data_IF_789948723774
#
_entry.id   IF_789948723774
#
_cell.length_a   1.000
_cell.length_b   1.000
_cell.length_c   1.000
_cell.angle_alpha   90.00
_cell.angle_beta   90.00
_cell.angle_gamma   90.00
#
_symmetry.space_group_name_H-M   'P 1'
#
loop_
_entity.id
_entity.type
_entity.pdbx_description
1 polymer ?
#
# COMPACT_ATOMS: atom_id res chain seq x y z
N UNK A 1 -22.95 -4.66 -18.45
CA UNK A 1 -21.94 -5.56 -19.11
C UNK A 1 -20.56 -4.72 -18.69
N UNK A 2 -19.54 -5.05 -17.64
CA UNK A 2 -18.30 -3.80 -18.15
C UNK A 2 -17.39 -4.36 -19.37
N UNK A 3 -17.06 -3.71 -20.41
CA UNK A 3 -16.43 -4.15 -21.02
C UNK A 3 -14.93 -3.90 -21.26
N UNK A 4 -14.11 -4.85 -20.91
CA UNK A 4 -12.25 -4.53 -21.03
C UNK A 4 -12.06 -3.32 -22.15
N UNK A 5 -11.45 -2.27 -21.69
CA UNK A 5 -10.62 -1.71 -22.55
C UNK A 5 -9.37 -1.88 -22.95
N UNK A 6 -9.19 -1.92 -24.17
CA UNK A 6 -7.20 -2.15 -23.94
C UNK A 6 -6.93 -1.12 -24.24
N UNK A 7 -5.89 -0.56 -24.32
CA UNK A 7 -4.92 0.69 -24.59
C UNK A 7 -3.73 1.06 -24.82
N UNK A 8 -3.20 1.77 -25.60
CA UNK A 8 -1.65 1.43 -26.29
C UNK A 8 -1.33 2.44 -25.20
N UNK A 9 -1.41 2.61 -23.94
CA UNK A 9 -0.64 2.71 -23.16
C UNK A 9 0.21 2.27 -22.73
N UNK A 10 1.83 3.13 -23.15
CA UNK A 10 3.38 3.05 -22.76
C UNK A 10 3.30 2.27 -21.00
N UNK A 11 3.43 1.01 -20.63
CA UNK A 11 3.45 0.46 -19.58
C UNK A 11 4.84 1.41 -18.66
N UNK A 12 5.05 2.32 -19.09
CA UNK A 12 6.07 3.69 -18.11
C UNK A 12 4.87 3.89 -16.94
N UNK A 13 5.59 3.65 -15.90
CA UNK A 13 4.91 4.78 -14.67
C UNK A 13 5.51 5.92 -14.76
N UNK A 14 4.87 6.66 -14.96
CA UNK A 14 5.48 8.55 -15.05
C UNK A 14 4.96 8.52 -13.07
N UNK A 15 6.14 9.14 -12.61
CA UNK A 15 6.31 9.59 -11.53
C UNK A 15 4.99 11.03 -11.28
N UNK A 16 4.56 11.71 -12.04
CA UNK A 16 3.20 12.72 -11.97
C UNK A 16 2.24 12.04 -11.84
N UNK A 17 1.77 10.64 -12.52
CA UNK A 17 0.50 9.91 -12.33
C UNK A 17 0.65 8.27 -12.07
N UNK A 18 1.48 8.59 -10.61
CA UNK A 18 1.64 7.15 -10.04
C UNK A 18 1.33 7.90 -8.43
N UNK A 19 1.12 6.76 -7.62
CA UNK A 19 0.75 6.60 -6.15
C UNK A 19 0.93 5.28 -5.92
N UNK A 20 1.37 5.17 -4.73
CA UNK A 20 2.23 3.94 -3.71
C UNK A 20 1.20 3.67 -3.14
N UNK A 21 0.41 2.19 -3.16
CA UNK A 21 -0.58 1.36 -2.20
C UNK A 21 0.00 0.52 -1.37
N UNK A 22 0.33 0.54 -0.03
CA UNK A 22 0.45 -0.64 0.83
C UNK A 22 -0.66 -1.01 1.45
N UNK A 23 -0.60 -2.11 1.01
CA UNK A 23 -2.15 -3.26 1.30
C UNK A 23 -1.82 -4.10 2.44
N UNK A 24 -2.47 -3.88 3.45
CA UNK A 24 -2.76 -5.05 4.67
C UNK A 24 -1.33 -5.71 5.17
N UNK A 25 -0.27 -4.88 5.19
CA UNK A 25 1.49 -5.20 5.81
C UNK A 25 0.80 -5.39 7.10
N UNK A 26 0.15 -6.00 7.77
CA UNK A 26 0.23 -5.94 9.70
C UNK A 26 0.39 -7.07 10.26
N UNK A 27 0.71 -6.66 11.83
CA UNK A 27 1.36 -7.39 12.94
C UNK A 27 0.89 -9.10 12.65
N UNK A 28 -0.23 -9.02 12.65
CA UNK A 28 -0.91 -10.49 12.90
C UNK A 28 -1.18 -11.01 11.60
N UNK A 29 -1.25 -10.81 10.26
CA UNK A 29 -1.05 -10.95 9.18
C UNK A 29 -0.21 -11.29 8.81
N UNK A 30 0.75 -10.67 8.35
CA UNK A 30 1.92 -10.75 7.80
C UNK A 30 3.13 -12.07 8.23
N UNK A 31 3.15 -12.08 9.24
CA UNK A 31 4.20 -13.01 9.60
C UNK A 31 3.32 -14.61 8.86
N UNK A 32 2.34 -14.85 8.73
CA UNK A 32 1.89 -16.13 8.20
C UNK A 32 2.28 -15.95 6.57
N UNK A 33 2.56 -14.86 6.01
CA UNK A 33 2.84 -14.79 4.60
C UNK A 33 3.72 -15.44 4.43
N UNK A 34 4.31 -16.53 3.29
CA UNK A 34 5.09 -17.41 2.62
C UNK A 34 6.04 -16.29 2.60
N UNK A 35 7.62 -16.63 2.71
CA UNK A 35 8.39 -15.49 2.80
C UNK A 35 8.84 -14.09 3.00
N UNK A 36 7.73 -14.06 4.41
CA UNK A 36 7.64 -12.59 4.98
C UNK A 36 8.73 -11.63 5.39
N UNK A 37 9.58 -12.39 5.59
CA UNK A 37 10.57 -11.24 5.96
C UNK A 37 11.60 -10.91 4.32
N UNK A 38 11.72 -11.97 3.44
CA UNK A 38 12.51 -11.48 2.01
C UNK A 38 10.97 -10.44 1.26
N UNK A 39 10.02 -10.17 1.44
CA UNK A 39 8.92 -9.68 1.19
C UNK A 39 9.11 -8.22 1.84
N UNK A 40 9.05 -8.23 3.16
CA UNK A 40 9.18 -6.67 4.25
C UNK A 40 10.93 -6.47 3.46
N UNK A 41 11.38 -7.05 3.66
CA UNK A 41 13.11 -6.18 3.31
C UNK A 41 12.85 -5.53 2.06
N UNK A 42 12.08 -6.26 0.74
CA UNK A 42 11.71 -5.57 -0.38
C UNK A 42 11.59 -4.08 -0.14
N UNK A 43 9.63 -4.63 0.28
CA UNK A 43 8.49 -3.42 0.75
C UNK A 43 9.79 -2.29 1.12
N UNK A 44 10.33 -2.47 2.06
CA UNK A 44 11.04 -1.40 3.27
C UNK A 44 11.81 -0.52 1.61
N UNK A 45 12.37 -1.38 0.96
CA UNK A 45 13.34 -0.43 0.03
C UNK A 45 12.66 0.11 -1.08
N UNK A 46 11.18 -0.58 -1.70
CA UNK A 46 10.52 0.27 -2.19
C UNK A 46 9.85 1.87 -1.62
N UNK A 47 9.39 1.53 -0.30
CA UNK A 47 9.10 2.67 0.30
C UNK A 47 10.24 3.62 0.37
N UNK A 48 11.27 3.40 0.22
CA UNK A 48 12.74 4.53 0.76
C UNK A 48 12.52 5.18 -0.69
N UNK A 49 12.65 4.49 -1.54
CA UNK A 49 13.10 5.05 -3.00
C UNK A 49 11.34 5.48 -3.57
N UNK A 50 10.48 5.20 -2.87
CA UNK A 50 9.46 6.05 -3.42
C UNK A 50 8.94 7.52 -3.08
N UNK A 51 9.69 7.25 -1.88
CA UNK A 51 9.56 8.89 -0.59
C UNK A 51 10.68 9.76 -1.44
N UNK A 52 11.81 9.32 -1.66
CA UNK A 52 13.21 9.92 -2.49
C UNK A 52 12.45 10.69 -3.61
N UNK A 53 11.54 10.03 -4.77
CA UNK A 53 10.77 9.97 -5.77
C UNK A 53 9.56 11.09 -5.50
N UNK A 54 9.27 11.71 -4.12
CA UNK A 54 8.36 12.31 -3.38
C UNK A 54 6.69 11.21 -4.14
N UNK A 55 6.75 10.29 -4.25
CA UNK A 55 5.35 9.82 -4.75
C UNK A 55 4.73 9.19 -3.49
N UNK A 56 3.55 9.81 -3.63
CA UNK A 56 2.63 9.35 -2.19
C UNK A 56 2.08 8.26 -1.95
N UNK A 57 2.36 8.04 -0.45
CA UNK A 57 2.25 6.63 -0.30
C UNK A 57 0.98 6.40 0.81
N UNK A 58 -0.01 5.69 0.03
CA UNK A 58 -1.24 4.99 1.43
C UNK A 58 -0.77 3.89 1.85
N UNK A 59 -1.34 3.69 2.72
CA UNK A 59 -1.75 2.80 4.03
C UNK A 59 -2.93 2.12 3.72
N UNK A 60 -3.10 0.93 3.41
CA UNK A 60 -4.68 0.68 3.80
C UNK A 60 -4.29 -0.87 5.03
N UNK A 61 -5.05 -0.86 6.25
CA UNK A 61 -5.13 -1.58 7.64
C UNK A 61 -6.70 -2.27 7.11
N UNK A 62 -6.43 -4.02 6.97
CA UNK A 62 -7.86 -4.85 7.17
C UNK A 62 -7.99 -4.57 8.58
N UNK A 63 -9.42 -4.71 8.95
CA UNK A 63 -9.61 -4.92 10.39
C UNK A 63 -8.74 -4.45 11.49
N UNK A 64 -7.96 -3.47 11.91
CA UNK A 64 -6.69 -3.82 12.85
C UNK A 64 -7.21 -4.07 14.26
N UNK A 65 -8.35 -3.77 14.40
CA UNK A 65 -8.56 -4.45 16.15
C UNK A 65 -8.25 -5.99 16.28
N UNK A 66 -8.19 -6.87 15.04
CA UNK A 66 -8.21 -8.08 15.07
C UNK A 66 -7.00 -8.51 14.44
N UNK A 67 -6.61 -7.79 13.28
CA UNK A 67 -5.32 -8.15 12.85
C UNK A 67 -3.93 -7.29 12.77
N UNK A 68 -4.10 -6.19 13.67
CA UNK A 68 -2.94 -5.44 14.42
C UNK A 68 -2.95 -4.26 13.29
N UNK A 69 -1.90 -3.08 13.58
CA UNK A 69 -1.75 -2.46 13.61
C UNK A 69 -0.56 -3.04 11.40
N UNK A 70 -0.14 -2.04 11.24
CA UNK A 70 1.29 -2.07 10.29
C UNK A 70 2.45 -2.19 10.82
N UNK A 71 2.88 -2.81 10.14
CA UNK A 71 4.47 -3.80 11.06
C UNK A 71 5.46 -2.33 11.15
N UNK A 72 5.86 -2.35 12.51
CA UNK A 72 6.60 -1.22 13.23
C UNK A 72 7.65 -1.08 12.06
N UNK A 73 8.59 -1.91 11.10
CA UNK A 73 9.33 -1.70 10.45
C UNK A 73 8.82 -1.11 9.14
N UNK A 74 7.91 -1.12 8.73
CA UNK A 74 7.27 -0.33 7.38
C UNK A 74 6.74 1.51 8.52
N UNK A 75 6.58 1.42 9.22
CA UNK A 75 6.32 2.77 10.09
C UNK A 75 7.63 3.57 10.49
N UNK A 76 8.44 2.66 10.70
CA UNK A 76 9.97 3.60 11.32
C UNK A 76 10.67 3.96 10.04
N UNK A 77 10.17 3.53 8.60
CA UNK A 77 10.69 4.34 7.47
C UNK A 77 9.60 5.10 7.06
N UNK A 78 8.56 5.28 7.21
CA UNK A 78 7.68 6.23 6.54
C UNK A 78 7.76 7.49 7.46
N UNK A 79 7.73 8.49 5.90
CA UNK A 79 7.46 9.94 6.24
C UNK A 79 6.30 10.00 6.59
N UNK A 80 5.96 10.19 7.64
CA UNK A 80 4.33 10.14 8.50
C UNK A 80 3.74 11.89 8.12
N UNK A 81 4.83 12.45 7.44
CA UNK A 81 3.54 13.61 6.93
C UNK A 81 3.36 13.61 5.39
N UNK A 82 4.04 12.98 5.00
CA UNK A 82 3.53 12.58 3.17
C UNK A 82 2.77 11.02 3.06
N UNK A 83 2.58 10.86 4.12
CA UNK A 83 1.67 9.39 4.25
C UNK A 83 0.06 9.55 4.64
N UNK A 84 -0.63 8.55 4.20
CA UNK A 84 -2.43 8.39 5.25
C UNK A 84 -2.39 7.03 5.11
N UNK A 85 -2.58 6.79 6.42
CA UNK A 85 -3.56 5.19 6.66
C UNK A 85 -4.97 4.80 6.54
N UNK A 86 -5.55 4.33 5.52
CA UNK A 86 -6.91 4.38 6.01
C UNK A 86 -7.26 2.62 6.17
N UNK A 87 -7.74 2.79 6.95
CA UNK A 87 -8.86 1.18 7.83
C UNK A 87 -9.62 0.56 6.96
N UNK A 88 -9.97 -0.38 7.01
CA UNK A 88 -11.28 -0.82 5.64
C UNK A 88 -11.54 -2.12 6.50
N UNK A 89 -12.98 -2.73 6.14
CA UNK A 89 -13.40 -3.95 6.09
C UNK A 89 -13.89 -5.10 4.88
N UNK A 90 -13.26 -4.26 3.81
CA UNK A 90 -13.66 -4.93 2.56
C UNK A 90 -12.25 -5.33 2.20
N UNK A 91 -12.15 -6.34 1.35
CA UNK A 91 -10.84 -7.50 0.83
C UNK A 91 -10.17 -5.93 -0.03
N UNK A 92 -10.95 -5.90 -1.13
CA UNK A 92 -10.91 -5.01 -2.07
C UNK A 92 -10.64 -3.59 -1.18
N UNK A 93 -8.85 -3.09 -1.69
CA UNK A 93 -9.10 -1.40 -0.97
C UNK A 93 -9.82 -0.44 -1.69
N UNK A 94 -9.84 -0.78 -2.99
CA UNK A 94 -11.08 0.07 -3.63
C UNK A 94 -12.33 -0.15 -3.70
N UNK A 95 -13.13 -1.11 -2.70
CA UNK A 95 -14.24 -1.20 -2.44
C UNK A 95 -14.48 -0.50 -1.12
N UNK A 96 -13.76 0.77 -0.59
CA UNK A 96 -13.50 1.37 0.52
C UNK A 96 -13.63 2.89 -0.31
N UNK A 97 -14.50 3.22 0.32
CA UNK A 97 -15.21 4.90 -0.37
C UNK A 97 -14.24 5.82 -0.07
N UNK A 98 -13.28 5.80 1.54
CA UNK A 98 -11.92 6.69 1.68
C UNK A 98 -10.72 6.31 0.38
N UNK A 99 -10.68 4.97 0.65
CA UNK A 99 -9.17 4.77 -0.33
C UNK A 99 -9.51 5.46 -1.93
N UNK A 100 -10.78 4.94 -2.26
CA UNK A 100 -11.14 5.43 -3.61
C UNK A 100 -11.24 6.51 -4.27
N UNK A 101 -11.01 7.61 -2.92
CA UNK A 101 -11.47 8.99 -3.07
C UNK A 101 -10.17 9.68 -2.72
N UNK A 102 -9.22 8.98 -2.46
CA UNK A 102 -7.96 9.66 -1.79
C UNK A 102 -6.89 9.68 -2.88
#
# INVERSE_FOLDING_TARGET
MSTTITTDKTYRIQRENCQAMIIDVQEKLSPHIYRYNDILKKTLILIQGLQVLDIPILLNEQYPEGLGRTVPEIMAVLDATKSKTIEKVTFSACDNDETWNY
#
